data_IF_462115893522
#
_entry.id   IF_462115893522
#
_cell.length_a   1.000
_cell.length_b   1.000
_cell.length_c   1.000
_cell.angle_alpha   90.00
_cell.angle_beta   90.00
_cell.angle_gamma   90.00
#
_symmetry.space_group_name_H-M   'P 1'
#
loop_
_entity.id
_entity.type
_entity.pdbx_description
1 polymer ?
#
# COMPACT_ATOMS: atom_id res chain seq x y z
N UNK A 1 -18.66 10.91 -1.73
CA UNK A 1 -19.17 10.70 -0.43
C UNK A 1 -17.90 9.57 0.56
N UNK A 2 -17.62 10.79 1.15
CA UNK A 2 -16.38 10.42 1.87
C UNK A 2 -17.32 10.48 3.63
N UNK A 3 -17.63 9.29 4.19
CA UNK A 3 -17.80 9.13 5.44
C UNK A 3 -16.74 8.44 6.44
N UNK A 4 -16.43 8.70 7.29
CA UNK A 4 -15.45 8.29 8.11
C UNK A 4 -13.99 7.70 7.62
N UNK A 5 -13.32 8.14 7.44
CA UNK A 5 -12.00 7.68 8.30
C UNK A 5 -10.59 6.92 8.06
N UNK A 6 -11.93 5.90 7.03
CA UNK A 6 -10.45 4.83 6.39
C UNK A 6 -10.07 4.90 4.83
N UNK A 7 -9.45 4.71 5.16
CA UNK A 7 -8.35 4.47 4.10
C UNK A 7 -8.55 3.12 3.51
N UNK A 8 -9.42 3.30 1.87
CA UNK A 8 -9.44 1.81 1.73
C UNK A 8 -8.36 1.13 1.09
N UNK A 9 -8.10 -0.06 1.02
CA UNK A 9 -6.65 -0.92 0.31
C UNK A 9 -7.60 -2.11 -0.22
N UNK A 10 -7.14 -2.59 -1.27
CA UNK A 10 -7.16 -3.37 -1.98
C UNK A 10 -8.32 -3.11 -2.87
N UNK A 11 -9.11 -4.77 -3.66
CA UNK A 11 -10.32 -4.65 -4.96
C UNK A 11 -9.90 -3.88 -5.98
N UNK A 12 -11.24 -2.71 -6.25
CA UNK A 12 -10.42 -2.84 -7.77
C UNK A 12 -10.54 -1.22 -7.20
N UNK A 13 -9.70 -0.06 -5.97
CA UNK A 13 -9.79 0.73 -5.50
C UNK A 13 -8.78 1.44 -6.44
N UNK A 14 -7.91 0.86 -6.87
CA UNK A 14 -6.65 0.97 -7.75
C UNK A 14 -7.38 2.03 -9.11
N UNK A 15 -8.47 1.57 -9.38
CA UNK A 15 -9.05 1.89 -10.73
C UNK A 15 -9.16 3.95 -10.71
N UNK A 16 -9.83 3.82 -9.61
CA UNK A 16 -10.57 5.45 -9.47
C UNK A 16 -9.53 6.14 -8.19
N UNK A 17 -9.11 5.83 -7.12
CA UNK A 17 -8.09 6.31 -6.18
C UNK A 17 -6.54 5.59 -6.41
N UNK A 18 -6.34 5.12 -7.46
CA UNK A 18 -5.10 4.40 -7.58
C UNK A 18 -3.63 5.56 -7.27
N UNK A 19 -2.63 5.11 -6.64
CA UNK A 19 -1.29 5.54 -7.11
C UNK A 19 -0.94 6.62 -8.39
N UNK A 20 0.37 7.42 -8.14
CA UNK A 20 0.69 7.24 -9.61
C UNK A 20 1.64 6.50 -10.02
N UNK A 21 2.03 5.15 -9.19
CA UNK A 21 2.98 3.78 -9.16
C UNK A 21 3.23 3.25 -8.08
N UNK A 22 3.22 4.04 -6.99
CA UNK A 22 3.45 3.09 -5.68
C UNK A 22 2.63 2.08 -5.46
N UNK A 23 3.22 1.20 -4.77
CA UNK A 23 2.09 0.26 -3.94
C UNK A 23 2.01 0.75 -2.56
N UNK A 24 0.19 1.37 -2.59
CA UNK A 24 -0.02 1.81 -1.02
C UNK A 24 0.15 0.94 -0.15
N UNK A 25 0.10 1.07 1.19
CA UNK A 25 -0.01 -0.18 2.24
C UNK A 25 -0.37 0.63 3.46
N UNK A 26 -1.05 0.12 3.95
CA UNK A 26 -1.60 0.08 5.62
C UNK A 26 -0.49 0.90 6.51
N UNK A 27 -0.56 1.40 7.20
CA UNK A 27 0.44 1.90 7.26
C UNK A 27 1.34 1.19 8.73
N UNK A 28 0.34 0.65 9.64
CA UNK A 28 0.73 -0.59 10.19
C UNK A 28 1.68 -1.61 9.87
N UNK A 29 1.23 -1.51 8.42
CA UNK A 29 1.76 -2.92 7.71
C UNK A 29 3.29 -2.52 7.19
N UNK A 30 2.90 -1.02 6.47
CA UNK A 30 4.40 -0.21 6.14
C UNK A 30 5.40 -0.52 6.96
N UNK A 31 4.82 -0.29 8.33
CA UNK A 31 6.05 -0.17 9.53
C UNK A 31 6.59 -1.89 9.49
N UNK A 32 5.74 -2.45 9.49
CA UNK A 32 6.08 -4.10 9.87
C UNK A 32 7.31 -4.49 8.79
N UNK A 33 7.10 -4.20 7.09
CA UNK A 33 7.80 -4.37 6.28
C UNK A 33 9.12 -3.71 6.47
N UNK A 34 9.01 -2.64 6.39
CA UNK A 34 10.30 -1.44 6.77
C UNK A 34 11.35 -2.15 7.75
N UNK A 35 11.19 -2.28 9.26
CA UNK A 35 11.29 -3.20 10.37
C UNK A 35 11.99 -4.58 10.03
N UNK A 36 11.61 -5.15 9.01
CA UNK A 36 11.87 -6.67 8.90
C UNK A 36 12.80 -7.10 7.39
N UNK A 37 12.87 -5.84 6.44
CA UNK A 37 13.60 -6.23 5.25
C UNK A 37 15.43 -5.86 5.79
N UNK A 38 15.87 -5.90 4.64
CA UNK A 38 17.26 -5.33 4.45
C UNK A 38 17.32 -4.87 2.92
N UNK A 39 18.34 -3.79 2.62
CA UNK A 39 18.74 -3.51 1.61
C UNK A 39 19.24 -4.42 0.59
N UNK A 40 18.24 -4.59 -0.57
CA UNK A 40 18.93 -5.78 -1.54
C UNK A 40 17.50 -6.78 -1.76
N UNK A 41 16.67 -7.04 -0.87
CA UNK A 41 15.68 -7.69 -0.85
C UNK A 41 15.04 -7.68 -1.82
N UNK A 42 14.87 -8.49 -3.21
CA UNK A 42 14.11 -8.73 -4.32
C UNK A 42 12.61 -7.97 -3.98
N UNK A 43 12.14 -7.16 -5.11
CA UNK A 43 10.79 -7.11 -4.88
C UNK A 43 10.03 -7.29 -6.30
N UNK A 44 9.39 -8.34 -6.10
CA UNK A 44 8.35 -8.86 -7.46
C UNK A 44 7.03 -8.41 -7.94
N UNK A 45 6.97 -7.42 -8.84
CA UNK A 45 5.53 -7.25 -9.20
C UNK A 45 5.32 -7.77 -10.99
N UNK A 46 4.08 -8.31 -10.39
CA UNK A 46 3.38 -8.37 -11.89
C UNK A 46 2.04 -8.19 -12.27
#
# INVERSE_FOLDING_TARGET
MMLLGEILFGGSIYKSSGSHGCVNTPFSKAKKIYENIEPGTPIILY
#
